data_IF_680849190783
#
_entry.id   IF_680849190783
#
_cell.length_a   1.000
_cell.length_b   1.000
_cell.length_c   1.000
_cell.angle_alpha   90.00
_cell.angle_beta   90.00
_cell.angle_gamma   90.00
#
_symmetry.space_group_name_H-M   'P 1'
#
loop_
_entity.id
_entity.type
_entity.pdbx_description
1 polymer ?
#
# COMPACT_ATOMS: atom_id res chain seq x y z
N UNK A 1 -9.67 -16.05 -7.17
CA UNK A 1 -8.98 -15.00 -5.94
C UNK A 1 -7.74 -13.99 -6.80
N UNK A 2 -7.98 -12.83 -6.86
CA UNK A 2 -6.76 -12.01 -7.20
C UNK A 2 -5.59 -11.42 -6.74
N UNK A 3 -4.53 -12.07 -7.05
CA UNK A 3 -3.23 -11.77 -6.31
C UNK A 3 -3.12 -10.00 -6.47
N UNK A 4 -2.91 -9.18 -5.16
CA UNK A 4 -2.73 -8.18 -5.04
C UNK A 4 -1.34 -7.60 -4.26
N UNK A 5 -0.74 -7.03 -5.12
CA UNK A 5 1.03 -6.39 -3.97
C UNK A 5 0.76 -4.93 -3.36
N UNK A 6 1.28 -4.96 -2.19
CA UNK A 6 1.25 -3.35 -1.45
C UNK A 6 2.63 -2.89 -1.22
N UNK A 7 3.03 -1.65 -0.95
CA UNK A 7 4.34 -1.55 -0.48
C UNK A 7 4.06 -0.34 0.61
N UNK A 8 4.49 -0.79 2.27
CA UNK A 8 4.70 -0.20 2.90
C UNK A 8 5.95 0.63 2.78
N UNK A 9 6.18 2.01 2.09
CA UNK A 9 7.52 2.45 2.16
C UNK A 9 7.62 3.45 3.29
N UNK A 10 8.36 3.38 3.88
CA UNK A 10 9.08 3.67 4.87
C UNK A 10 10.13 4.83 4.65
N UNK A 11 9.95 5.93 5.36
CA UNK A 11 11.16 7.21 4.98
C UNK A 11 11.22 7.74 6.94
N UNK A 12 11.86 7.05 7.36
CA UNK A 12 12.44 6.83 8.79
C UNK A 12 10.99 6.64 9.58
N UNK A 13 10.44 7.28 10.53
CA UNK A 13 9.57 7.12 11.35
C UNK A 13 8.03 6.70 10.39
N UNK A 14 7.85 7.98 9.78
CA UNK A 14 6.78 7.65 8.73
C UNK A 14 6.67 6.94 7.41
N UNK A 15 5.42 6.01 7.54
CA UNK A 15 5.47 5.16 6.01
C UNK A 15 4.48 5.98 4.96
N UNK A 16 4.05 5.98 3.53
CA UNK A 16 3.50 6.48 2.84
C UNK A 16 1.98 5.93 2.33
N UNK A 17 1.28 6.90 2.56
CA UNK A 17 -0.49 6.29 2.50
C UNK A 17 -1.25 7.08 1.36
N UNK A 18 -1.66 6.07 0.59
CA UNK A 18 -2.55 7.02 -0.91
C UNK A 18 -3.82 7.42 -0.83
N UNK A 19 -4.64 8.03 -1.23
CA UNK A 19 -6.04 8.02 -1.20
C UNK A 19 -6.72 7.65 -2.86
N UNK A 20 -7.17 6.96 -2.52
CA UNK A 20 -8.20 6.57 -3.80
C UNK A 20 -9.10 7.45 -4.13
N UNK A 21 -8.82 7.76 -6.01
CA UNK A 21 -10.10 8.87 -6.42
C UNK A 21 -11.35 8.33 -6.19
N UNK A 22 -11.99 9.31 -6.27
CA UNK A 22 -13.21 9.80 -5.86
C UNK A 22 -14.37 8.54 -6.80
N UNK A 23 -13.66 8.50 -8.61
CA UNK A 23 -15.04 7.64 -9.22
C UNK A 23 -14.30 6.31 -9.44
N UNK A 24 -13.11 5.92 -7.96
CA UNK A 24 -13.33 4.00 -8.03
C UNK A 24 -13.94 3.29 -7.19
N UNK A 25 -14.32 2.08 -6.81
CA UNK A 25 -14.46 1.82 -5.81
C UNK A 25 -13.80 2.13 -4.62
N UNK A 26 -14.41 2.08 -3.63
CA UNK A 26 -14.09 2.14 -1.97
C UNK A 26 -13.00 3.91 -2.52
N UNK A 27 -13.38 4.48 -3.63
CA UNK A 27 -13.27 6.20 -3.99
C UNK A 27 -13.06 6.98 -2.16
N UNK A 28 -12.46 7.61 -2.30
CA UNK A 28 -11.37 8.45 -1.14
C UNK A 28 -11.21 8.28 0.14
N UNK A 29 -10.80 6.76 0.01
CA UNK A 29 -10.51 5.89 0.88
C UNK A 29 -9.29 5.76 0.73
N UNK A 30 -8.53 5.57 2.14
CA UNK A 30 -6.74 5.32 1.83
C UNK A 30 -6.56 3.98 1.97
N UNK A 31 -5.18 3.59 1.20
CA UNK A 31 -4.69 2.57 0.97
C UNK A 31 -3.16 2.65 1.01
N UNK A 32 -2.72 1.69 0.45
CA UNK A 32 -1.02 1.19 0.16
C UNK A 32 -1.11 1.22 -0.98
N UNK A 33 0.37 2.07 -2.01
CA UNK A 33 0.38 1.95 -2.90
C UNK A 33 0.48 0.61 -3.79
N UNK A 34 -0.07 -0.04 -4.89
CA UNK A 34 0.23 -1.14 -5.56
C UNK A 34 -1.19 -1.47 -6.31
N UNK A 35 -1.16 -2.76 -7.09
CA UNK A 35 -1.72 -3.47 -7.58
C UNK A 35 -1.80 -4.55 -7.93
N UNK A 36 -2.36 -5.35 -9.39
CA UNK A 36 -2.59 -6.28 -9.27
C UNK A 36 -1.30 -7.02 -9.98
N UNK A 37 -1.05 -8.10 -9.28
CA UNK A 37 0.24 -9.13 -10.39
C UNK A 37 -0.60 -9.62 -11.56
N UNK A 38 0.05 -9.56 -12.67
CA UNK A 38 0.02 -9.79 -14.36
C UNK A 38 0.31 -11.22 -14.23
N UNK A 39 -0.10 -11.98 -14.89
CA UNK A 39 0.25 -13.26 -15.44
C UNK A 39 1.93 -12.98 -15.89
N UNK A 40 2.89 -14.34 -15.45
CA UNK A 40 4.27 -13.89 -15.38
C UNK A 40 5.01 -13.27 -14.63
N UNK A 41 4.25 -12.20 -13.79
CA UNK A 41 5.53 -11.77 -12.98
C UNK A 41 5.65 -12.28 -11.77
N UNK A 42 6.94 -11.80 -11.03
CA UNK A 42 6.85 -12.12 -9.56
C UNK A 42 5.82 -11.12 -8.91
N UNK A 43 5.89 -11.49 -7.61
CA UNK A 43 5.32 -10.33 -6.98
C UNK A 43 6.60 -9.10 -6.14
N UNK A 44 7.13 -8.99 -6.63
CA UNK A 44 8.18 -8.13 -6.57
C UNK A 44 8.78 -7.34 -7.62
N UNK A 45 8.08 -7.91 -8.93
CA UNK A 45 8.60 -6.96 -10.32
C UNK A 45 6.79 -6.67 -10.21
N UNK A 46 6.06 -6.80 -9.77
CA UNK A 46 4.44 -6.31 -10.03
C UNK A 46 4.54 -4.84 -9.11
N UNK A 47 5.23 -5.48 -8.13
CA UNK A 47 4.97 -4.15 -6.97
C UNK A 47 6.43 -2.90 -7.90
N UNK A 48 7.37 -3.23 -7.89
CA UNK A 48 8.26 -2.25 -8.50
C UNK A 48 7.48 -1.93 -10.00
N UNK A 49 6.58 -1.84 -10.54
CA UNK A 49 5.90 -1.64 -12.04
C UNK A 49 4.93 -1.01 -11.59
N UNK A 50 3.83 -1.16 -10.63
CA UNK A 50 2.90 -0.57 -9.88
C UNK A 50 3.15 0.60 -9.29
N UNK A 51 4.50 0.74 -8.35
CA UNK A 51 5.05 2.18 -7.87
C UNK A 51 5.40 3.05 -8.81
N UNK A 52 5.88 2.73 -10.09
CA UNK A 52 6.98 3.32 -11.27
C UNK A 52 5.69 3.78 -12.08
N UNK A 53 4.23 3.44 -12.17
CA UNK A 53 3.18 3.90 -13.05
C UNK A 53 2.19 4.67 -12.21
N UNK A 54 2.18 4.10 -10.81
CA UNK A 54 1.23 4.92 -9.89
C UNK A 54 1.75 6.37 -9.56
N UNK A 55 3.49 6.28 -9.05
CA UNK A 55 4.26 7.41 -8.74
C UNK A 55 5.55 7.92 -8.98
N UNK A 56 5.86 7.17 -10.11
CA UNK A 56 6.78 7.42 -10.90
C UNK A 56 7.98 7.55 -10.19
N UNK A 57 7.93 6.31 -9.13
CA UNK A 57 9.27 6.06 -8.12
C UNK A 57 10.02 4.62 -8.66
N UNK A 58 11.20 4.21 -8.51
CA UNK A 58 11.47 3.28 -7.96
C UNK A 58 12.06 2.86 -6.40
N UNK A 59 11.23 1.77 -6.60
CA UNK A 59 11.27 1.17 -5.14
C UNK A 59 12.04 -0.10 -4.94
N UNK A 60 12.87 0.05 -3.75
CA UNK A 60 13.72 -1.26 -3.13
C UNK A 60 12.71 -1.94 -2.60
N UNK A 61 12.44 -3.26 -2.95
CA UNK A 61 11.62 -3.92 -1.98
C UNK A 61 11.77 -4.78 -0.99
N UNK A 62 11.71 -4.94 0.61
CA UNK A 62 12.84 -5.36 1.31
C UNK A 62 11.10 -6.65 1.90
N UNK A 63 11.12 -7.49 2.95
CA UNK A 63 10.64 -8.67 3.30
C UNK A 63 8.92 -8.51 3.36
N UNK A 64 8.16 -9.56 2.81
CA UNK A 64 7.15 -9.41 3.50
C UNK A 64 6.50 -8.89 5.05
N UNK A 65 5.42 -8.09 4.92
CA UNK A 65 5.04 -7.49 6.25
C UNK A 65 3.92 -8.37 6.66
N UNK A 66 3.30 -8.49 5.66
CA UNK A 66 1.64 -9.69 5.98
C UNK A 66 1.00 -9.40 4.76
N UNK A 67 0.33 -11.07 4.97
CA UNK A 67 -0.12 -11.49 3.92
C UNK A 67 -1.53 -11.37 4.32
N UNK A 68 -3.08 -10.85 3.89
CA UNK A 68 -4.36 -10.61 3.80
C UNK A 68 -5.39 -11.21 2.98
N UNK A 69 -6.09 -11.90 3.07
CA UNK A 69 -6.92 -12.30 2.05
C UNK A 69 -8.72 -11.55 2.70
N UNK A 70 -9.18 -10.64 1.72
CA UNK A 70 -10.61 -10.11 2.32
C UNK A 70 -11.16 -10.28 0.93
N UNK A 71 -12.52 -10.58 1.15
CA UNK A 71 -13.71 -10.47 0.63
C UNK A 71 -14.39 -9.19 0.22
N UNK A 72 -14.78 -8.34 -0.92
CA UNK A 72 -14.99 -7.53 -1.05
C UNK A 72 -16.61 -8.05 -1.61
N UNK A 73 -17.43 -6.88 -1.44
CA UNK A 73 -18.94 -7.55 -2.31
C UNK A 73 -18.75 -7.90 -3.86
N UNK A 74 -17.69 -6.77 -4.28
CA UNK A 74 -17.15 -7.41 -5.98
C UNK A 74 -16.14 -8.09 -6.12
N UNK A 75 -15.20 -8.36 -5.10
CA UNK A 75 -14.08 -9.38 -5.56
C UNK A 75 -13.66 -10.22 -3.88
N UNK A 76 -12.89 -11.08 -4.02
CA UNK A 76 -12.03 -11.46 -3.32
C UNK A 76 -10.25 -11.33 -3.56
N UNK A 77 -9.80 -10.66 -2.53
CA UNK A 77 -8.42 -10.51 -3.59
C UNK A 77 -7.16 -11.14 -2.28
N UNK A 78 -6.27 -11.47 -2.32
CA UNK A 78 -4.90 -12.28 -1.44
C UNK A 78 -3.75 -11.06 -1.77
N UNK A 79 -3.89 -10.11 -0.82
CA UNK A 79 -2.68 -8.99 -0.35
C UNK A 79 -1.27 -9.46 -0.22
N UNK A 80 -0.53 -9.32 -0.90
CA UNK A 80 0.79 -9.30 0.17
C UNK A 80 1.50 -7.70 0.32
N UNK A 81 1.38 -7.37 1.59
CA UNK A 81 2.17 -6.16 1.52
C UNK A 81 3.75 -5.99 2.34
N UNK A 82 4.73 -5.77 1.04
CA UNK A 82 6.08 -5.64 1.30
C UNK A 82 6.82 -4.14 2.54
N UNK A 83 7.95 -4.62 3.13
CA UNK A 83 8.28 -3.11 3.64
C UNK A 83 9.20 -2.91 1.65
N UNK A 84 9.37 -1.46 1.79
CA UNK A 84 10.04 -0.99 0.75
C UNK A 84 10.46 0.52 1.35
N UNK A 85 11.48 0.74 0.23
CA UNK A 85 12.14 1.99 0.42
C UNK A 85 12.26 2.53 -1.13
N UNK A 86 11.96 4.19 -1.24
CA UNK A 86 12.08 4.60 -2.30
C UNK A 86 13.64 4.97 -2.91
N UNK A 87 14.34 3.91 -3.86
CA UNK A 87 15.63 4.06 -4.17
C UNK A 87 15.88 5.13 -5.61
N UNK A 88 14.80 5.18 -5.98
CA UNK A 88 15.20 7.02 -6.98
C UNK A 88 14.08 7.60 -7.14
N UNK A 89 13.67 8.97 -7.40
CA UNK A 89 12.70 9.63 -7.57
C UNK A 89 11.80 10.15 -6.40
N UNK A 90 10.85 11.36 -7.10
CA UNK A 90 9.74 11.66 -5.81
C UNK A 90 8.93 11.36 -6.38
N UNK A 91 7.61 10.90 -5.19
CA UNK A 91 6.83 10.57 -5.43
C UNK A 91 5.82 11.36 -6.14
N UNK A 92 4.95 11.08 -6.78
CA UNK A 92 4.09 12.12 -7.42
C UNK A 92 2.63 11.60 -7.77
N UNK A 93 1.93 11.84 -7.60
CA UNK A 93 -0.03 11.61 -7.68
C UNK A 93 -0.36 11.25 -9.33
N UNK A 94 -0.31 10.20 -9.76
CA UNK A 94 -0.36 10.32 -11.48
C UNK A 94 -2.01 9.61 -11.38
N UNK A 95 -1.91 8.67 -9.97
CA UNK A 95 -3.17 7.62 -9.83
C UNK A 95 -4.29 8.19 -8.58
N UNK A 96 -3.70 8.39 -7.83
CA UNK A 96 -4.20 8.64 -6.35
C UNK A 96 -4.46 10.36 -6.02
N UNK A 97 -5.49 10.58 -5.41
CA UNK A 97 -6.09 11.74 -5.56
C UNK A 97 -5.14 12.70 -4.41
N UNK A 98 -4.43 11.61 -3.14
CA UNK A 98 -3.54 12.46 -2.36
C UNK A 98 -2.35 11.64 -1.75
N UNK A 99 -1.12 11.88 -1.44
CA UNK A 99 -0.54 11.20 -0.92
C UNK A 99 -0.24 11.62 0.59
N UNK A 100 0.29 11.24 1.28
CA UNK A 100 0.64 11.82 3.07
C UNK A 100 1.69 10.25 3.27
N UNK A 101 2.35 11.12 4.30
CA UNK A 101 4.00 9.91 5.11
C UNK A 101 2.83 10.80 6.12
N UNK A 102 2.59 9.61 6.67
CA UNK A 102 2.33 9.12 7.90
C UNK A 102 3.09 8.69 9.64
N UNK A 103 2.98 9.31 10.72
CA UNK A 103 3.39 7.88 11.62
C UNK A 103 2.46 7.07 12.32
N UNK A 104 2.65 6.04 12.77
CA UNK A 104 1.76 5.05 13.23
C UNK A 104 0.78 5.56 13.88
N UNK A 105 0.92 6.43 14.82
CA UNK A 105 0.11 7.72 15.83
C UNK A 105 -1.13 8.21 14.89
N UNK A 106 -0.64 8.48 13.74
CA UNK A 106 -1.28 9.02 13.13
C UNK A 106 -2.55 8.61 11.84
N UNK A 107 -2.61 7.33 12.38
CA UNK A 107 -3.18 5.71 11.82
C UNK A 107 -4.82 6.58 11.84
N UNK A 108 -5.22 7.02 13.24
CA UNK A 108 -6.76 7.07 13.58
C UNK A 108 -7.24 8.19 12.76
N UNK A 109 -6.58 9.70 11.81
CA UNK A 109 -7.06 10.40 11.29
C UNK A 109 -7.87 10.15 10.17
N UNK A 110 -7.18 9.01 9.44
CA UNK A 110 -7.54 8.50 8.48
C UNK A 110 -8.71 7.26 8.06
N UNK A 111 -9.85 7.09 7.10
CA UNK A 111 -10.23 6.36 6.85
C UNK A 111 -9.50 5.34 5.57
N UNK A 112 -9.66 3.86 6.20
CA UNK A 112 -8.95 3.41 5.20
C UNK A 112 -10.06 2.45 4.69
N UNK A 113 -9.28 1.71 3.15
CA UNK A 113 -10.14 0.10 2.77
C UNK A 113 -9.88 -0.84 3.48
N UNK A 114 -10.95 -1.21 3.78
CA UNK A 114 -11.47 -2.66 4.99
C UNK A 114 -10.26 -3.68 4.82
N UNK A 115 -9.85 -4.00 3.74
CA UNK A 115 -8.80 -4.97 2.96
C UNK A 115 -7.51 -4.33 4.32
N UNK A 116 -7.20 -3.13 4.58
CA UNK A 116 -5.40 -2.69 5.27
C UNK A 116 -6.12 -2.76 6.43
N UNK A 117 -7.23 -2.91 7.09
CA UNK A 117 -7.54 -2.58 8.44
C UNK A 117 -6.38 -3.27 9.46
N UNK A 118 -6.29 -4.94 8.85
CA UNK A 118 -5.27 -5.99 9.98
C UNK A 118 -3.78 -5.73 9.96
N UNK A 119 -3.73 -4.86 8.57
CA UNK A 119 -2.18 -4.30 8.04
C UNK A 119 -2.21 -3.40 9.39
N UNK A 120 -3.09 -2.51 9.09
CA UNK A 120 -2.75 -1.29 10.27
C UNK A 120 -3.00 -1.68 11.52
N UNK A 121 -4.01 -2.41 12.59
CA UNK A 121 -3.89 -2.95 13.49
C UNK A 121 -2.32 -3.79 13.79
N UNK A 122 -1.86 -4.44 12.96
CA UNK A 122 -0.28 -4.96 13.45
C UNK A 122 0.79 -3.67 13.07
N UNK A 123 0.59 -2.99 12.69
CA UNK A 123 1.42 -1.87 12.56
C UNK A 123 1.50 -0.72 14.22
N UNK A 124 0.04 -0.57 14.27
CA UNK A 124 -0.12 0.26 16.12
C UNK A 124 0.44 -0.80 17.03
N UNK A 125 0.15 -2.36 17.10
CA UNK A 125 0.70 -3.37 18.02
C UNK A 125 2.08 -3.42 17.66
N UNK A 126 2.96 -2.75 16.51
CA UNK A 126 5.06 -2.71 16.75
C UNK A 126 4.81 -1.37 16.91
N UNK A 127 4.56 -0.95 16.70
CA UNK A 127 4.56 1.09 16.87
C UNK A 127 4.58 0.95 18.66
N UNK A 128 4.04 0.28 19.28
CA UNK A 128 3.43 0.29 20.72
C UNK A 128 4.75 -0.42 21.66
N UNK A 129 5.33 -1.20 20.67
CA UNK A 129 6.88 -2.07 21.57
C UNK A 129 8.05 -1.37 20.87
N UNK A 130 8.05 -0.44 20.30
CA UNK A 130 9.02 0.55 20.12
C UNK A 130 9.73 0.91 20.81
#
# INVERSE_FOLDING_TARGET
MTQVVAALIWSGDKFMICQRPSHKARGLLWEFVGGKVEPGETKEAALIRECREELAVTVSVGGVFLEVTHTYPDLTIHLTLFHASIAEGTPQKLEHNDIRWITVDEIPQYEFCPADQVILAKLMELGGQR
#
